data_IF_622157324596
#
_entry.id   IF_622157324596
#
_cell.length_a   1.000
_cell.length_b   1.000
_cell.length_c   1.000
_cell.angle_alpha   90.00
_cell.angle_beta   90.00
_cell.angle_gamma   90.00
#
_symmetry.space_group_name_H-M   'P 1'
#
loop_
_entity.id
_entity.type
_entity.pdbx_description
1 polymer ?
#
# COMPACT_ATOMS: atom_id res chain seq x y z
N UNK A 1 5.80 0.47 45.58
CA UNK A 1 5.25 1.00 44.52
C UNK A 1 3.66 0.54 44.21
N UNK A 2 2.97 1.58 44.18
CA UNK A 2 1.23 1.65 43.82
C UNK A 2 1.01 1.67 42.99
N UNK A 3 1.13 1.09 42.08
CA UNK A 3 0.77 0.80 40.61
C UNK A 3 -1.10 1.43 40.66
N UNK A 4 -1.39 2.76 40.74
CA UNK A 4 -2.36 3.60 40.55
C UNK A 4 -3.17 3.00 39.06
N UNK A 5 -4.11 2.24 39.18
CA UNK A 5 -5.22 1.91 38.13
C UNK A 5 -5.24 2.77 37.03
N UNK A 6 -5.18 2.82 35.78
CA UNK A 6 -5.47 3.88 34.67
C UNK A 6 -6.93 4.23 34.67
N UNK A 7 -7.03 5.87 34.82
CA UNK A 7 -8.15 6.69 34.76
C UNK A 7 -9.16 6.04 33.44
N UNK A 8 -10.20 6.12 34.18
CA UNK A 8 -11.52 5.33 33.18
C UNK A 8 -11.34 6.13 31.41
N UNK A 9 -10.73 7.59 31.66
CA UNK A 9 -10.83 8.38 30.16
C UNK A 9 -9.46 7.53 29.85
N UNK A 10 -8.49 6.82 30.12
CA UNK A 10 -7.51 6.63 29.45
C UNK A 10 -7.43 5.21 29.18
N UNK A 11 -8.60 4.10 29.76
CA UNK A 11 -9.14 2.90 29.09
C UNK A 11 -9.79 3.29 28.06
N UNK A 12 -10.97 4.02 28.01
CA UNK A 12 -11.34 4.75 26.87
C UNK A 12 -10.82 4.99 25.49
N UNK A 13 -9.78 6.26 26.13
CA UNK A 13 -9.02 6.08 24.40
C UNK A 13 -8.02 5.18 24.26
N UNK A 14 -7.50 4.63 25.09
CA UNK A 14 -6.78 3.32 24.55
C UNK A 14 -8.25 2.58 23.46
N UNK A 15 -9.51 2.16 24.44
CA UNK A 15 -10.24 1.81 23.31
C UNK A 15 -10.78 2.30 22.23
N UNK A 16 -10.78 3.54 22.22
CA UNK A 16 -11.30 4.07 20.61
C UNK A 16 -10.11 3.64 19.58
N UNK A 17 -8.69 3.83 20.22
CA UNK A 17 -7.99 4.02 19.45
C UNK A 17 -7.38 2.18 18.81
N UNK A 18 -7.86 1.44 19.75
CA UNK A 18 -7.82 -0.31 19.34
C UNK A 18 -8.76 0.26 18.05
N UNK A 19 -10.38 0.31 18.04
CA UNK A 19 -11.48 0.49 17.42
C UNK A 19 -11.04 0.60 15.74
N UNK A 20 -10.35 2.05 16.37
CA UNK A 20 -9.99 2.75 14.90
C UNK A 20 -8.63 2.10 14.28
N UNK A 21 -8.00 1.22 15.01
CA UNK A 21 -6.77 0.49 14.24
C UNK A 21 -7.01 -0.65 13.65
N UNK A 22 -8.28 -1.39 14.18
CA UNK A 22 -8.65 -2.68 13.57
C UNK A 22 -9.40 -2.20 12.19
N UNK A 23 -10.40 -1.11 12.35
CA UNK A 23 -11.57 -0.34 11.72
C UNK A 23 -10.57 -0.55 10.09
N UNK A 24 -9.38 0.93 10.36
CA UNK A 24 -8.70 0.94 9.27
C UNK A 24 -8.20 -0.04 8.67
N UNK A 25 -7.56 -1.35 9.35
CA UNK A 25 -6.82 -2.47 9.15
C UNK A 25 -7.84 -3.59 7.93
N UNK A 26 -9.46 -3.40 8.57
CA UNK A 26 -10.07 -4.06 7.50
C UNK A 26 -10.80 -3.40 6.51
N UNK A 27 -10.36 -2.15 6.76
CA UNK A 27 -10.79 -1.35 5.34
C UNK A 27 -9.83 -1.20 4.08
N UNK A 28 -8.50 -1.73 5.09
CA UNK A 28 -7.46 -1.44 3.83
C UNK A 28 -7.86 -3.19 3.24
N UNK A 29 -7.72 -4.00 3.77
CA UNK A 29 -8.02 -5.19 3.54
C UNK A 29 -8.76 -5.54 2.07
N UNK A 30 -10.33 -4.87 2.58
CA UNK A 30 -11.38 -4.71 1.55
C UNK A 30 -10.93 -3.85 0.40
N UNK A 31 -9.95 -3.09 0.69
CA UNK A 31 -10.00 -2.70 -0.37
C UNK A 31 -9.02 -2.96 -1.36
N UNK A 32 -7.93 -3.36 -0.77
CA UNK A 32 -7.14 -3.93 -1.71
C UNK A 32 -7.84 -5.44 -1.95
N UNK A 33 -8.76 -6.26 -1.72
CA UNK A 33 -9.60 -7.43 -2.41
C UNK A 33 -10.28 -6.69 -3.46
N UNK A 34 -10.58 -5.45 -3.78
CA UNK A 34 -11.30 -4.86 -4.83
C UNK A 34 -10.63 -4.17 -5.51
N UNK A 35 -9.27 -4.06 -5.50
CA UNK A 35 -8.64 -3.58 -6.61
C UNK A 35 -7.91 -5.10 -7.37
N UNK A 36 -7.89 -6.23 -6.73
CA UNK A 36 -8.10 -7.63 -6.84
C UNK A 36 -8.37 -7.78 -8.33
N UNK A 37 -9.95 -7.35 -7.96
CA UNK A 37 -11.21 -7.31 -8.67
C UNK A 37 -11.30 -6.35 -9.75
N UNK A 38 -10.24 -5.86 -9.67
CA UNK A 38 -10.39 -4.44 -10.54
C UNK A 38 -11.59 -3.78 -10.68
N UNK A 39 -12.10 -3.59 -9.37
CA UNK A 39 -13.31 -2.71 -9.48
C UNK A 39 -12.92 -1.10 -8.56
N UNK A 40 -13.64 -0.04 -9.25
CA UNK A 40 -13.65 1.41 -8.88
C UNK A 40 -13.77 1.83 -7.44
N UNK A 41 -14.27 0.50 -6.67
CA UNK A 41 -15.05 0.71 -4.87
C UNK A 41 -13.88 0.63 -3.94
N UNK A 42 -12.69 0.08 -4.70
CA UNK A 42 -11.61 0.21 -4.30
C UNK A 42 -10.72 1.28 -3.36
N UNK A 43 -10.75 2.40 -4.57
CA UNK A 43 -10.66 3.61 -4.14
C UNK A 43 -11.31 4.31 -3.04
N UNK A 44 -12.37 3.83 -3.22
CA UNK A 44 -13.24 4.99 -2.12
C UNK A 44 -13.20 4.12 -1.12
N UNK A 45 -13.36 2.61 -0.77
CA UNK A 45 -12.87 2.09 0.47
C UNK A 45 -11.13 3.04 1.05
N UNK A 46 -10.10 3.02 -0.02
CA UNK A 46 -9.06 3.15 0.33
C UNK A 46 -8.47 4.37 0.75
N UNK A 47 -9.85 5.63 0.50
CA UNK A 47 -9.86 6.73 0.95
C UNK A 47 -10.23 6.99 2.41
N UNK A 48 -11.33 6.21 2.72
CA UNK A 48 -11.37 6.23 4.16
C UNK A 48 -10.51 5.35 4.75
N UNK A 49 -9.95 4.17 4.59
CA UNK A 49 -8.80 3.53 5.33
C UNK A 49 -7.77 4.17 5.41
N UNK A 50 -7.40 5.35 4.53
CA UNK A 50 -5.56 5.34 4.92
C UNK A 50 -6.30 6.92 5.79
N UNK A 51 -7.41 8.04 5.32
CA UNK A 51 -7.31 8.83 6.51
C UNK A 51 -7.63 8.14 7.30
N UNK A 52 -8.14 7.44 7.87
CA UNK A 52 -8.31 6.65 9.51
C UNK A 52 -7.02 6.67 9.84
N UNK A 53 -5.89 5.91 8.85
CA UNK A 53 -4.86 5.36 9.44
C UNK A 53 -3.75 6.69 9.66
N UNK A 54 -3.97 7.74 8.90
CA UNK A 54 -3.43 8.68 8.50
C UNK A 54 -3.33 9.63 10.22
N UNK A 55 -4.52 10.26 10.44
CA UNK A 55 -4.88 10.25 11.93
C UNK A 55 -4.08 9.71 12.93
N UNK A 56 -3.93 8.32 13.41
CA UNK A 56 -3.58 6.87 14.45
C UNK A 56 -2.28 7.25 14.23
N UNK A 57 -1.80 7.37 13.23
CA UNK A 57 -0.11 7.50 12.93
C UNK A 57 0.51 8.98 13.47
N UNK A 58 -0.58 10.11 13.06
CA UNK A 58 -0.34 10.93 13.57
C UNK A 58 -0.38 11.27 14.96
N UNK A 59 -1.40 10.87 15.71
CA UNK A 59 -1.42 10.83 16.98
C UNK A 59 -0.39 9.87 18.04
N UNK A 60 0.21 8.86 17.57
CA UNK A 60 1.09 8.41 17.61
C UNK A 60 2.63 8.94 17.28
N UNK A 61 2.98 9.75 16.87
CA UNK A 61 3.89 10.55 16.60
C UNK A 61 4.58 9.62 15.56
N UNK A 62 4.14 9.33 14.60
CA UNK A 62 4.55 8.15 13.54
C UNK A 62 4.50 8.77 12.24
N UNK A 63 5.39 10.35 12.14
CA UNK A 63 5.28 10.72 10.96
C UNK A 63 5.88 10.62 10.10
N UNK A 64 6.36 9.78 9.40
CA UNK A 64 6.64 9.13 8.02
C UNK A 64 6.14 7.69 7.43
N UNK A 65 5.40 7.38 8.01
CA UNK A 65 3.52 6.58 7.85
C UNK A 65 2.69 7.02 7.86
N UNK A 66 2.58 8.53 8.46
CA UNK A 66 1.45 9.42 8.52
C UNK A 66 1.56 10.16 7.24
N UNK A 67 2.62 10.39 6.52
CA UNK A 67 3.21 11.55 4.69
C UNK A 67 2.91 9.97 4.01
N UNK A 68 3.16 9.09 4.00
CA UNK A 68 2.95 8.13 3.23
C UNK A 68 1.24 7.49 3.14
N UNK A 69 0.59 7.52 4.09
CA UNK A 69 -0.96 6.75 4.21
C UNK A 69 -1.49 8.71 3.28
N UNK A 70 -1.14 9.95 3.56
CA UNK A 70 -1.34 11.25 3.01
C UNK A 70 -1.17 10.99 1.55
N UNK A 71 -0.13 10.45 1.31
CA UNK A 71 -0.12 10.27 -0.17
C UNK A 71 -0.79 9.12 -0.58
N UNK A 72 -1.04 7.85 0.18
CA UNK A 72 -2.29 7.17 -0.73
C UNK A 72 -3.47 7.60 -0.57
N UNK A 73 -3.90 8.64 0.32
CA UNK A 73 -5.12 9.34 -0.01
C UNK A 73 -5.23 10.05 -1.20
N UNK A 74 -3.87 10.81 -1.29
CA UNK A 74 -3.82 11.35 -2.75
C UNK A 74 -4.19 11.01 -3.38
N UNK A 75 -3.36 10.40 -3.85
CA UNK A 75 -2.98 8.97 -5.30
C UNK A 75 -4.54 7.64 -4.82
N UNK A 76 -5.32 7.82 -3.95
CA UNK A 76 -6.53 7.42 -4.43
C UNK A 76 -7.29 8.06 -4.94
N UNK A 77 -7.68 9.35 -4.57
CA UNK A 77 -8.67 10.40 -5.07
C UNK A 77 -8.36 10.35 -6.53
N UNK A 78 -7.04 10.25 -6.84
CA UNK A 78 -6.43 10.50 -8.56
C UNK A 78 -7.05 8.96 -9.09
N UNK A 79 -6.60 8.41 -8.47
CA UNK A 79 -7.24 6.71 -8.96
C UNK A 79 -8.55 6.30 -9.67
N UNK A 80 -9.34 6.70 -8.20
CA UNK A 80 -10.79 7.34 -8.65
C UNK A 80 -11.65 7.78 -9.80
N UNK A 81 -11.02 9.18 -10.22
CA UNK A 81 -10.92 10.07 -11.04
C UNK A 81 -10.50 9.05 -12.59
N UNK A 82 -9.45 8.68 -12.20
CA UNK A 82 -8.75 8.11 -13.81
C UNK A 82 -9.12 6.97 -14.01
N UNK A 83 -9.87 5.88 -13.13
CA UNK A 83 -10.65 4.72 -12.99
C UNK A 83 -12.10 4.99 -13.72
N UNK A 84 -12.76 6.32 -13.92
CA UNK A 84 -13.99 6.96 -13.63
C UNK A 84 -14.27 7.44 -15.19
N UNK A 85 -12.93 8.07 -15.68
CA UNK A 85 -13.12 8.76 -17.16
C UNK A 85 -13.20 7.68 -18.28
N UNK A 86 -12.68 6.40 -18.04
CA UNK A 86 -12.64 5.62 -19.41
C UNK A 86 -13.35 3.99 -19.41
N UNK A 87 -14.87 4.30 -18.84
CA UNK A 87 -15.43 2.95 -18.88
C UNK A 87 -15.70 2.19 -19.89
N UNK A 88 -15.52 2.64 -21.65
CA UNK A 88 -15.22 1.67 -22.45
C UNK A 88 -13.90 1.00 -22.77
N UNK A 89 -12.66 1.24 -22.20
CA UNK A 89 -11.70 0.85 -22.13
C UNK A 89 -11.14 0.43 -20.35
N UNK A 90 -12.12 0.37 -19.34
CA UNK A 90 -11.61 -0.30 -17.83
C UNK A 90 -11.44 -1.45 -17.84
N UNK A 91 -11.41 -2.58 -18.69
CA UNK A 91 -10.92 -3.52 -18.58
C UNK A 91 -9.15 -3.79 -18.97
N UNK A 92 -8.44 -2.69 -19.66
CA UNK A 92 -7.33 -2.68 -19.74
C UNK A 92 -5.93 -2.79 -18.84
N UNK A 93 -5.76 -3.61 -18.61
CA UNK A 93 -4.69 -3.95 -17.34
C UNK A 93 -3.58 -4.01 -18.59
N UNK A 94 -2.54 -3.21 -18.66
CA UNK A 94 -1.07 -2.80 -18.84
C UNK A 94 0.11 -3.72 -18.37
N UNK A 95 0.89 -3.82 -19.33
CA UNK A 95 2.00 -4.27 -19.11
C UNK A 95 2.97 -3.46 -19.40
N UNK A 96 3.73 -3.49 -19.15
CA UNK A 96 5.63 -2.30 -19.11
C UNK A 96 6.24 -2.86 -20.23
N UNK A 97 6.45 -2.26 -21.60
CA UNK A 97 7.87 -3.05 -22.08
C UNK A 97 8.77 -2.43 -21.56
N UNK A 98 10.15 -3.45 -22.04
CA UNK A 98 11.58 -3.69 -20.84
C UNK A 98 11.97 -2.49 -20.85
N UNK A 99 11.42 -1.10 -21.72
CA UNK A 99 12.28 0.53 -21.93
C UNK A 99 11.28 1.04 -20.16
N UNK A 100 10.25 1.14 -20.59
CA UNK A 100 9.17 1.49 -19.61
C UNK A 100 9.87 0.96 -18.09
N UNK A 101 10.24 -0.39 -17.65
CA UNK A 101 10.82 -1.13 -16.65
C UNK A 101 11.91 -0.84 -16.07
N UNK A 102 12.84 -0.51 -17.35
CA UNK A 102 14.07 -0.20 -16.96
C UNK A 102 13.91 1.20 -16.43
N UNK A 103 13.16 1.98 -16.68
CA UNK A 103 13.03 3.36 -16.25
C UNK A 103 12.47 3.91 -15.48
N UNK A 104 11.13 3.05 -15.02
CA UNK A 104 10.96 2.77 -13.68
C UNK A 104 11.75 2.22 -12.46
N UNK A 105 12.96 1.25 -12.98
CA UNK A 105 13.72 1.15 -11.75
C UNK A 105 14.92 2.01 -11.86
N UNK A 106 15.08 2.67 -12.64
CA UNK A 106 16.07 3.94 -12.50
C UNK A 106 15.20 5.08 -11.38
N UNK A 107 13.42 4.69 -11.69
CA UNK A 107 13.05 6.41 -10.43
C UNK A 107 12.85 5.58 -9.49
N UNK A 108 12.68 4.23 -9.48
CA UNK A 108 12.75 3.34 -7.54
C UNK A 108 14.07 3.83 -7.18
N UNK A 109 15.31 3.67 -8.02
CA UNK A 109 16.13 3.85 -7.15
C UNK A 109 16.35 5.03 -6.67
N UNK A 110 15.97 6.35 -7.95
CA UNK A 110 16.15 7.42 -7.35
C UNK A 110 15.55 7.89 -6.12
N UNK A 111 14.12 7.39 -6.31
CA UNK A 111 12.81 7.98 -5.00
C UNK A 111 13.98 7.13 -3.54
N UNK A 112 14.31 6.09 -3.83
CA UNK A 112 15.31 4.98 -2.56
C UNK A 112 16.38 6.32 -1.93
N UNK A 113 17.47 6.36 -2.86
CA UNK A 113 18.39 7.37 -2.67
C UNK A 113 18.00 8.78 -1.85
N UNK A 114 17.06 9.27 -2.64
CA UNK A 114 16.44 10.54 -1.43
C UNK A 114 16.01 10.50 -0.28
N UNK A 115 15.16 9.12 -0.28
CA UNK A 115 14.52 8.57 0.92
C UNK A 115 15.35 8.20 1.87
N UNK A 116 16.36 7.19 1.57
CA UNK A 116 17.68 6.88 2.32
C UNK A 116 18.07 8.00 3.17
N UNK A 117 18.25 9.24 2.22
CA UNK A 117 19.17 10.29 2.50
C UNK A 117 18.89 11.50 3.41
N UNK A 118 17.64 11.50 3.30
CA UNK A 118 16.51 11.84 4.46
C UNK A 118 15.92 11.24 5.40
N UNK A 119 16.39 9.80 5.56
CA UNK A 119 16.38 9.25 6.73
C UNK A 119 17.65 9.49 7.54
N UNK A 120 18.46 8.97 7.12
CA UNK A 120 19.79 9.42 7.75
C UNK A 120 20.38 10.54 8.21
N UNK A 121 19.79 11.56 7.67
CA UNK A 121 19.73 12.89 8.18
C UNK A 121 18.57 13.44 9.11
N UNK A 122 18.09 13.14 9.23
CA UNK A 122 16.69 13.39 10.01
C UNK A 122 16.08 12.53 11.00
N UNK A 123 16.59 11.14 10.92
CA UNK A 123 15.41 10.07 11.53
C UNK A 123 16.28 9.47 12.74
N UNK A 124 16.66 8.67 13.58
CA UNK A 124 17.32 7.63 14.01
C UNK A 124 16.70 6.63 13.89
N UNK A 125 16.77 6.19 12.51
CA UNK A 125 16.65 4.90 12.32
C UNK A 125 17.52 3.89 11.97
N UNK A 126 17.21 2.85 13.24
CA UNK A 126 18.69 1.53 12.64
C UNK A 126 18.46 0.73 11.51
N UNK A 127 17.51 0.75 10.47
CA UNK A 127 17.34 -0.04 9.36
C UNK A 127 16.91 1.04 7.97
N UNK A 128 17.52 2.56 8.20
CA UNK A 128 17.22 3.17 7.39
C UNK A 128 16.75 3.10 5.61
N UNK A 129 17.93 2.16 5.32
CA UNK A 129 18.08 1.47 4.11
C UNK A 129 16.73 0.57 3.95
N UNK A 130 16.20 -0.45 4.54
CA UNK A 130 15.19 -1.46 4.12
C UNK A 130 14.14 -0.31 4.70
N UNK A 131 13.90 0.51 5.23
CA UNK A 131 12.87 1.88 5.77
C UNK A 131 12.75 2.47 4.11
N UNK A 132 13.67 2.88 3.60
CA UNK A 132 13.82 3.73 2.30
C UNK A 132 12.94 2.68 0.76
N UNK A 133 13.53 1.46 1.47
CA UNK A 133 13.50 0.55 0.01
C UNK A 133 12.00 0.55 0.38
N UNK A 134 11.32 0.02 0.91
CA UNK A 134 9.78 -0.48 1.41
C UNK A 134 8.88 0.81 0.76
N UNK A 135 9.35 2.26 1.32
CA UNK A 135 8.67 3.23 1.13
C UNK A 135 8.69 3.87 -0.41
N UNK A 136 10.12 3.20 -0.86
CA UNK A 136 9.86 3.84 -2.12
C UNK A 136 8.88 2.98 -3.09
N UNK A 137 9.39 1.56 -2.69
CA UNK A 137 8.24 0.46 -3.81
C UNK A 137 6.70 0.86 -3.52
N UNK A 138 6.45 1.33 -2.10
CA UNK A 138 5.40 1.61 -2.15
C UNK A 138 4.37 2.46 -2.81
N UNK A 139 5.17 3.28 -2.73
CA UNK A 139 5.35 4.54 -3.46
C UNK A 139 4.84 4.01 -4.68
N UNK A 140 5.90 3.63 -5.29
CA UNK A 140 5.87 3.31 -7.01
C UNK A 140 4.77 2.35 -7.06
N UNK A 141 4.88 1.17 -6.09
CA UNK A 141 3.33 0.74 -6.37
C UNK A 141 2.05 0.83 -6.51
N UNK A 142 1.93 1.72 -5.10
CA UNK A 142 0.77 2.54 -5.79
C UNK A 142 0.24 3.78 -6.92
N UNK A 143 0.94 4.62 -7.45
CA UNK A 143 1.47 5.18 -8.30
C UNK A 143 1.02 4.37 -9.84
N UNK A 144 1.62 3.20 -10.22
CA UNK A 144 1.44 1.68 -11.13
C UNK A 144 0.20 1.80 -10.78
N UNK A 145 -0.61 1.23 -9.56
CA UNK A 145 -2.22 0.61 -9.39
C UNK A 145 -2.84 1.94 -10.06
N UNK A 146 -2.75 3.18 -9.96
CA UNK A 146 -3.62 3.91 -10.78
C UNK A 146 -3.69 4.09 -12.51
N UNK A 147 -2.73 3.28 -12.68
CA UNK A 147 -2.70 3.37 -14.49
C UNK A 147 -2.94 1.72 -14.76
N UNK A 148 -3.77 1.07 -13.81
CA UNK A 148 -3.78 -0.36 -13.97
C UNK A 148 -2.41 -1.64 -14.55
N UNK A 149 -1.53 -0.79 -13.95
CA UNK A 149 -0.26 -1.74 -14.52
C UNK A 149 0.07 -2.97 -13.30
N UNK A 150 0.10 -4.26 -14.12
CA UNK A 150 0.36 -5.42 -13.58
C UNK A 150 1.34 -5.70 -12.62
N UNK A 151 2.30 -5.19 -13.19
CA UNK A 151 3.38 -4.57 -12.57
C UNK A 151 3.63 -4.30 -10.96
N UNK A 152 2.44 -3.64 -10.72
CA UNK A 152 2.17 -2.76 -9.47
C UNK A 152 2.31 -4.44 -8.84
N UNK A 153 1.53 -5.66 -8.93
CA UNK A 153 1.58 -6.82 -8.14
C UNK A 153 2.80 -7.29 -7.54
N UNK A 154 3.86 -7.19 -8.49
CA UNK A 154 5.19 -7.56 -7.91
C UNK A 154 6.28 -6.48 -7.24
N UNK A 155 5.89 -5.69 -7.37
CA UNK A 155 6.35 -4.38 -6.41
C UNK A 155 5.68 -4.68 -5.12
N UNK A 156 4.33 -4.98 -4.71
CA UNK A 156 3.27 -4.94 -3.53
C UNK A 156 3.86 -6.60 -3.39
N UNK A 157 4.49 -7.71 -3.88
CA UNK A 157 4.59 -9.02 -3.31
C UNK A 157 6.07 -8.98 -2.58
N UNK A 158 7.10 -8.34 -3.12
CA UNK A 158 8.76 -7.95 -2.38
C UNK A 158 8.24 -6.97 -1.37
N UNK A 159 7.21 -5.95 -1.51
CA UNK A 159 7.49 -4.73 -0.21
C UNK A 159 6.84 -5.17 0.58
N UNK A 160 5.70 -6.34 0.57
CA UNK A 160 5.13 -6.97 1.73
C UNK A 160 5.84 -8.24 2.11
N UNK A 161 6.34 -8.69 1.14
CA UNK A 161 7.62 -9.94 2.52
C UNK A 161 8.76 -9.27 2.94
N UNK A 162 8.89 -8.07 2.57
CA UNK A 162 10.08 -7.66 3.66
C UNK A 162 9.90 -6.73 4.38
N UNK A 163 8.42 -5.92 4.35
CA UNK A 163 7.68 -5.83 5.69
C UNK A 163 6.88 -7.13 6.63
N UNK A 164 6.88 -8.03 6.00
CA UNK A 164 6.40 -9.25 7.18
C UNK A 164 7.72 -9.84 7.38
N UNK A 165 9.26 -9.78 7.10
CA UNK A 165 10.62 -9.80 7.57
C UNK A 165 11.02 -9.07 8.63
N UNK A 166 10.90 -7.97 8.33
CA UNK A 166 11.04 -6.83 9.09
C UNK A 166 10.19 -6.96 10.42
N UNK A 167 8.88 -7.08 10.69
CA UNK A 167 7.99 -6.48 11.77
C UNK A 167 7.99 -7.93 12.56
N UNK A 168 8.58 -8.77 11.45
CA UNK A 168 8.71 -10.91 12.09
C UNK A 168 9.66 -10.43 13.05
N UNK A 169 11.37 -9.45 12.67
CA UNK A 169 12.31 -9.24 13.60
C UNK A 169 12.21 -8.60 14.81
N UNK A 170 11.07 -6.98 14.38
CA UNK A 170 10.86 -6.47 15.66
C UNK A 170 10.01 -7.06 16.31
N UNK A 171 9.69 -8.56 16.62
CA UNK A 171 8.69 -9.01 17.62
C UNK A 171 7.16 -8.85 17.34
N UNK A 172 6.79 -7.82 16.55
CA UNK A 172 5.60 -7.66 16.25
C UNK A 172 4.55 -8.64 15.14
N UNK A 173 4.28 -9.53 15.92
CA UNK A 173 3.35 -10.74 15.42
C UNK A 173 2.10 -10.61 14.77
N UNK A 174 0.97 -9.59 15.19
CA UNK A 174 0.20 -9.55 13.81
C UNK A 174 0.59 -8.10 13.01
N UNK A 175 1.15 -7.37 12.74
CA UNK A 175 1.90 -7.35 11.35
C UNK A 175 2.28 -7.76 10.55
N UNK A 176 3.64 -8.74 11.16
CA UNK A 176 4.03 -9.72 10.31
C UNK A 176 2.99 -10.61 9.32
N UNK A 177 1.92 -10.89 10.23
CA UNK A 177 1.42 -11.98 9.51
C UNK A 177 -0.25 -11.02 9.03
N UNK A 178 -0.36 -9.53 9.08
CA UNK A 178 -0.90 -8.86 8.28
C UNK A 178 -0.55 -8.55 6.43
N UNK A 179 1.17 -8.60 6.84
CA UNK A 179 2.01 -8.43 5.84
C UNK A 179 2.41 -9.58 4.76
N UNK A 180 2.40 -10.87 5.26
CA UNK A 180 2.03 -12.36 4.98
C UNK A 180 0.60 -12.06 4.11
N UNK A 181 -0.41 -11.37 4.75
CA UNK A 181 -1.69 -11.74 3.82
C UNK A 181 -1.84 -11.38 2.98
N UNK A 182 -1.26 -9.70 2.60
CA UNK A 182 -0.79 -8.50 1.88
C UNK A 182 -0.25 -9.43 0.52
N UNK A 183 0.82 -10.13 1.10
CA UNK A 183 1.99 -10.35 0.26
C UNK A 183 0.85 -11.92 -0.65
N UNK A 184 0.40 -12.62 -0.25
CA UNK A 184 -0.52 -13.58 -0.90
C UNK A 184 -1.62 -12.95 -1.63
N UNK A 185 -2.55 -11.98 -1.28
CA UNK A 185 -2.96 -10.99 -1.58
C UNK A 185 -2.33 -10.21 -3.32
N UNK A 186 -1.46 -9.71 -3.21
CA UNK A 186 -0.39 -9.87 -3.93
C UNK A 186 -0.33 -10.69 -5.19
N UNK A 187 -0.17 -11.52 -5.29
CA UNK A 187 -0.33 -13.21 -5.64
C UNK A 187 -1.72 -13.24 -6.78
N UNK A 188 -2.17 -13.33 -5.99
CA UNK A 188 -3.45 -13.22 -6.14
C UNK A 188 -3.95 -12.15 -7.30
N UNK A 189 -3.80 -10.88 -6.76
CA UNK A 189 -3.96 -9.90 -7.36
C UNK A 189 -3.19 -9.81 -9.08
N UNK A 190 -2.02 -10.33 -9.20
CA UNK A 190 -1.20 -10.74 -9.78
C UNK A 190 -2.04 -11.35 -10.97
N UNK A 191 -2.48 -13.13 -10.73
CA UNK A 191 -2.82 -13.40 -11.00
C UNK A 191 -4.00 -13.46 -11.80
N UNK A 192 -5.01 -12.68 -11.11
CA UNK A 192 -6.47 -12.24 -11.60
C UNK A 192 -6.03 -11.46 -12.61
N UNK A 193 -5.30 -10.32 -12.41
CA UNK A 193 -5.20 -9.21 -13.84
C UNK A 193 -4.48 -9.77 -14.74
N UNK A 194 -3.63 -10.89 -14.51
CA UNK A 194 -2.96 -11.64 -15.74
C UNK A 194 -3.92 -12.40 -16.72
N UNK A 195 -5.21 -12.99 -15.90
CA UNK A 195 -6.46 -13.13 -16.70
C UNK A 195 -7.14 -12.63 -17.38
N UNK A 196 -7.28 -11.38 -17.13
CA UNK A 196 -8.17 -10.30 -17.45
C UNK A 196 -7.07 -9.79 -18.77
N UNK A 197 -5.84 -9.38 -18.78
CA UNK A 197 -4.85 -8.95 -19.86
C UNK A 197 -4.90 -10.23 -21.36
N UNK A 198 -4.83 -11.35 -20.14
CA UNK A 198 -4.94 -12.28 -21.81
C UNK A 198 -6.41 -12.48 -22.56
N UNK A 199 -7.53 -12.43 -21.68
CA UNK A 199 -8.62 -12.13 -22.39
C UNK A 199 -9.04 -11.12 -23.30
N UNK A 200 -8.05 -9.94 -23.71
CA UNK A 200 -8.06 -8.66 -23.98
C UNK A 200 -7.51 -8.80 -25.63
N UNK A 201 -6.50 -9.27 -25.41
CA UNK A 201 -5.57 -10.12 -26.18
C UNK A 201 -6.13 -11.04 -27.79
N UNK A 202 -6.87 -11.94 -26.89
CA UNK A 202 -7.71 -13.07 -27.79
C UNK A 202 -8.77 -12.01 -28.70
N UNK A 203 -9.83 -11.39 -27.89
CA UNK A 203 -10.54 -10.19 -28.43
C UNK A 203 -10.33 -9.85 -30.14
N UNK A 204 -8.92 -9.40 -30.08
CA UNK A 204 -8.71 -8.63 -30.69
C UNK A 204 -7.93 -9.64 -31.86
N UNK A 205 -8.13 -10.61 -31.95
CA UNK A 205 -7.18 -11.38 -33.36
C UNK A 205 -8.57 -11.87 -34.38
N UNK A 206 -10.07 -11.84 -33.42
CA UNK A 206 -10.93 -12.17 -34.43
C UNK A 206 -11.82 -11.27 -34.56
N UNK A 207 -11.26 -9.88 -34.47
CA UNK A 207 -12.10 -8.36 -35.50
C UNK A 207 -10.85 -7.76 -36.18
#
# INVERSE_FOLDING_TARGET
>A
MHYSAPSETFSQLVAISMVLDLLGTLLSLLSTWYFIKVDRKAWLISIFATAINSVLYFQKGIFADTALELFYLSNSLYGFFLWGRNSTSADRIRRLSLTQTIKLLFLILALYSFIYFLLGQYTPSTVASLDALTCSLSIMGQWLMCYKVIFTWVIWFFTDAIYAYLYFHKQIPFHALLMLLYTIMAVLGYLTWSSYDVRLNQTKIFT
#
